data_IF_232723711759
#
_entry.id   IF_232723711759
#
_cell.length_a   1.000
_cell.length_b   1.000
_cell.length_c   1.000
_cell.angle_alpha   90.00
_cell.angle_beta   90.00
_cell.angle_gamma   90.00
#
_symmetry.space_group_name_H-M   'P 1'
#
loop_
_entity.id
_entity.type
_entity.pdbx_description
1 polymer ?
#
# COMPACT_ATOMS: atom_id res chain seq x y z
N UNK A 1 -19.51 -4.36 1.79
CA UNK A 1 -18.30 -4.44 0.48
C UNK A 1 -18.57 -5.35 -0.39
N UNK A 2 -18.92 -4.69 -2.06
CA UNK A 2 -18.92 -5.87 -2.86
C UNK A 2 -17.44 -6.42 -3.01
N UNK A 3 -17.42 -7.95 -3.16
CA UNK A 3 -16.15 -8.53 -3.62
C UNK A 3 -15.52 -8.04 -5.17
N UNK A 4 -14.02 -7.76 -5.01
CA UNK A 4 -13.53 -7.56 -6.36
C UNK A 4 -13.53 -8.87 -7.03
N UNK A 5 -13.50 -8.51 -8.47
CA UNK A 5 -13.78 -9.36 -9.42
C UNK A 5 -12.21 -10.10 -9.64
N UNK A 6 -12.65 -11.16 -9.22
CA UNK A 6 -11.39 -12.40 -9.24
C UNK A 6 -11.50 -12.43 -10.80
N UNK A 7 -9.96 -12.39 -11.19
CA UNK A 7 -9.68 -12.87 -12.96
C UNK A 7 -9.07 -13.73 -13.13
N UNK A 8 -10.17 -15.06 -13.81
CA UNK A 8 -9.78 -16.46 -13.49
C UNK A 8 -9.14 -16.77 -12.18
N UNK A 9 -8.24 -18.00 -12.94
CA UNK A 9 -7.11 -18.20 -11.89
C UNK A 9 -5.65 -17.20 -11.95
N UNK A 10 -5.70 -16.13 -12.44
CA UNK A 10 -4.49 -15.22 -11.92
C UNK A 10 -4.62 -14.64 -10.28
N UNK A 11 -3.68 -14.35 -10.00
CA UNK A 11 -3.08 -13.52 -8.62
C UNK A 11 -4.02 -12.05 -8.40
N UNK A 12 -4.81 -11.87 -9.45
CA UNK A 12 -4.79 -10.25 -9.51
C UNK A 12 -7.04 -10.86 -9.90
N UNK A 13 -7.15 -9.77 -8.55
CA UNK A 13 -8.57 -9.22 -8.55
C UNK A 13 -8.91 -7.63 -8.80
N UNK A 14 -9.96 -7.40 -9.47
CA UNK A 14 -9.82 -5.61 -9.90
C UNK A 14 -11.50 -5.24 -8.97
N UNK A 15 -11.41 -3.87 -8.74
CA UNK A 15 -12.56 -2.96 -8.82
C UNK A 15 -12.23 -1.97 -9.74
N UNK A 16 -13.51 -1.56 -10.54
CA UNK A 16 -13.55 -0.32 -11.65
C UNK A 16 -14.60 0.47 -10.80
N UNK A 17 -14.42 1.64 -10.30
CA UNK A 17 -15.47 2.37 -9.74
C UNK A 17 -15.47 3.99 -9.83
N UNK A 18 -16.11 4.66 -9.70
CA UNK A 18 -15.96 6.24 -9.67
C UNK A 18 -16.39 6.45 -8.19
N UNK A 19 -15.60 7.56 -7.48
CA UNK A 19 -16.34 7.92 -6.44
C UNK A 19 -16.50 9.59 -6.16
N UNK A 20 -17.89 9.45 -5.86
CA UNK A 20 -18.90 10.24 -6.25
C UNK A 20 -18.52 11.57 -4.64
N UNK A 21 -18.80 11.27 -3.68
CA UNK A 21 -17.94 11.54 -2.20
C UNK A 21 -17.17 10.74 -1.26
N UNK A 22 -16.95 11.74 -0.47
CA UNK A 22 -15.56 11.37 0.86
C UNK A 22 -16.25 9.89 1.14
N UNK A 23 -15.65 8.47 0.68
CA UNK A 23 -15.92 7.36 1.16
C UNK A 23 -14.56 6.60 1.78
N UNK A 24 -14.80 6.03 3.08
CA UNK A 24 -14.34 5.37 3.66
C UNK A 24 -14.13 4.12 2.93
N UNK A 25 -12.59 3.48 3.04
CA UNK A 25 -12.53 2.09 2.18
C UNK A 25 -11.93 1.12 3.15
N UNK A 26 -12.32 0.20 3.39
CA UNK A 26 -11.46 -0.90 4.05
C UNK A 26 -10.62 -1.35 2.99
N UNK A 27 -9.08 -1.48 3.16
CA UNK A 27 -8.13 -2.03 2.87
C UNK A 27 -8.01 -4.08 2.75
N UNK A 28 -8.46 -4.37 1.98
CA UNK A 28 -8.32 -6.10 1.78
C UNK A 28 -6.93 -6.75 2.42
N UNK A 29 -6.98 -7.55 3.69
CA UNK A 29 -6.07 -8.24 4.34
C UNK A 29 -5.58 -8.87 3.10
N UNK A 30 -4.13 -9.32 3.45
CA UNK A 30 -3.39 -10.28 2.72
C UNK A 30 -3.09 -9.71 1.47
N UNK A 31 -3.10 -8.90 0.61
CA UNK A 31 -3.28 -8.28 -0.64
C UNK A 31 -2.69 -7.19 -1.18
N UNK A 32 -1.60 -7.02 -1.82
CA UNK A 32 -1.18 -5.38 -2.05
C UNK A 32 -2.40 -4.63 -3.00
N UNK A 33 -2.86 -3.54 -2.25
CA UNK A 33 -3.69 -2.85 -3.30
C UNK A 33 -2.59 -1.71 -4.49
N UNK A 34 -3.03 -1.84 -5.27
CA UNK A 34 -2.20 -0.59 -6.27
C UNK A 34 -3.91 0.30 -6.70
N UNK A 35 -3.64 1.34 -6.10
CA UNK A 35 -4.69 2.27 -7.17
C UNK A 35 -4.45 3.22 -7.67
N UNK A 36 -5.11 3.26 -9.12
CA UNK A 36 -4.74 3.55 -10.30
C UNK A 36 -6.43 4.65 -10.63
N UNK A 37 -6.15 5.90 -11.27
CA UNK A 37 -6.60 7.25 -11.61
C UNK A 37 -6.37 7.05 -13.40
N UNK A 38 -8.00 6.60 -13.75
CA UNK A 38 -7.91 6.97 -15.22
C UNK A 38 -8.44 7.68 -15.80
N UNK A 39 -9.32 8.10 -14.88
CA UNK A 39 -9.70 9.94 -15.48
C UNK A 39 -10.15 10.63 -14.45
N UNK A 40 -9.98 12.25 -14.81
CA UNK A 40 -10.32 13.34 -13.62
C UNK A 40 -9.28 12.91 -12.44
N UNK A 41 -9.84 13.28 -11.45
CA UNK A 41 -9.12 13.38 -10.21
C UNK A 41 -9.86 12.67 -9.29
N UNK A 42 -8.78 12.39 -7.94
CA UNK A 42 -9.22 11.75 -6.51
C UNK A 42 -8.72 12.36 -5.41
N UNK A 43 -8.76 12.77 -4.98
CA UNK A 43 -8.47 13.04 -3.31
C UNK A 43 -8.08 12.15 -2.77
N UNK A 44 -6.88 11.62 -2.58
CA UNK A 44 -6.52 10.61 -1.72
C UNK A 44 -6.55 10.26 -0.29
N UNK A 45 -6.73 10.29 0.84
CA UNK A 45 -5.90 10.46 2.25
C UNK A 45 -5.38 9.09 2.95
N UNK A 46 -4.22 9.06 2.98
CA UNK A 46 -3.61 7.79 4.08
C UNK A 46 -2.80 8.17 4.87
N UNK A 47 -3.13 7.91 5.97
CA UNK A 47 -2.59 8.10 7.39
C UNK A 47 -3.32 9.81 7.59
N UNK A 48 -1.45 9.99 7.51
CA UNK A 48 -1.72 11.81 8.24
C UNK A 48 -1.08 12.68 6.39
N UNK A 49 -1.13 11.91 5.03
CA UNK A 49 -0.55 12.43 3.85
C UNK A 49 -1.87 12.61 3.63
N UNK A 50 -2.18 13.59 1.94
CA UNK A 50 -2.71 13.81 1.57
C UNK A 50 -2.46 13.81 0.52
N UNK A 51 -2.84 12.97 -0.69
CA UNK A 51 -2.47 13.31 -2.17
C UNK A 51 -3.77 13.65 -3.14
N UNK A 52 -3.36 14.05 -4.33
CA UNK A 52 -4.17 13.90 -5.68
C UNK A 52 -3.71 13.30 -6.36
N UNK A 53 -4.53 12.21 -6.65
CA UNK A 53 -4.34 11.76 -7.62
C UNK A 53 -5.03 11.80 -8.91
N UNK A 54 -4.50 11.97 -10.53
CA UNK A 54 -4.43 12.86 -11.31
C UNK A 54 -4.63 11.28 -12.14
N UNK A 55 -5.25 11.57 -13.62
CA UNK A 55 -5.35 10.83 -14.53
C UNK A 55 -3.90 10.51 -14.92
N UNK A 56 -3.58 8.90 -14.71
CA UNK A 56 -2.59 8.29 -15.27
C UNK A 56 -1.44 8.25 -14.15
N UNK A 57 -2.13 8.99 -12.75
CA UNK A 57 -1.12 8.51 -11.60
C UNK A 57 -1.62 7.23 -11.18
N UNK A 58 -0.87 6.61 -9.87
CA UNK A 58 -1.27 5.12 -8.86
C UNK A 58 -0.41 5.53 -7.86
N UNK A 59 -0.89 4.77 -6.95
CA UNK A 59 -0.40 4.45 -5.83
C UNK A 59 -0.86 3.16 -5.22
N UNK A 60 0.67 2.65 -4.44
CA UNK A 60 0.29 1.22 -3.53
C UNK A 60 -0.28 1.71 -2.37
N UNK A 61 -0.92 1.02 -2.06
CA UNK A 61 -1.25 0.92 -0.46
C UNK A 61 -1.10 -0.73 0.30
N UNK A 62 -0.68 -0.32 1.05
CA UNK A 62 -0.25 -1.20 2.50
C UNK A 62 -1.13 -2.11 2.88
N UNK A 63 -1.07 -3.60 3.19
CA UNK A 63 -1.81 -4.52 3.80
C UNK A 63 -2.28 -3.94 4.75
N UNK A 64 -4.23 -3.85 5.41
CA UNK A 64 -4.64 -3.26 6.39
C UNK A 64 -4.71 -1.68 6.54
N UNK A 65 -4.32 -0.89 5.59
CA UNK A 65 -4.91 0.52 5.38
C UNK A 65 -5.94 0.87 5.49
N UNK A 66 -5.96 1.67 6.27
CA UNK A 66 -7.32 2.81 6.39
C UNK A 66 -7.24 4.11 4.97
N UNK A 67 -8.32 4.18 4.08
CA UNK A 67 -7.31 5.37 3.16
C UNK A 67 -9.52 6.10 3.03
N UNK A 68 -8.98 7.48 2.96
CA UNK A 68 -10.37 8.40 2.48
C UNK A 68 -10.39 8.76 1.08
N UNK A 69 -11.34 8.58 0.46
CA UNK A 69 -11.16 9.24 -1.36
C UNK A 69 -12.60 10.45 -1.36
N UNK A 70 -11.95 11.61 -1.85
CA UNK A 70 -12.88 12.54 -2.25
C UNK A 70 -12.98 13.08 -3.72
N UNK A 71 -13.81 12.92 -4.46
CA UNK A 71 -13.74 13.23 -5.66
C UNK A 71 -15.09 13.38 -6.44
N UNK A 72 -14.75 14.17 -7.62
CA UNK A 72 -15.82 14.12 -8.71
C UNK A 72 -15.27 14.27 -10.34
N UNK A 73 -16.15 13.60 -11.21
CA UNK A 73 -15.55 13.11 -12.34
C UNK A 73 -14.53 12.72 -12.80
N UNK A 74 -14.43 11.42 -11.88
CA UNK A 74 -13.09 10.47 -11.39
C UNK A 74 -13.57 9.04 -11.94
N UNK A 75 -12.34 8.43 -12.15
CA UNK A 75 -12.48 6.97 -12.69
C UNK A 75 -11.03 6.17 -11.94
N UNK A 76 -11.58 5.20 -11.02
CA UNK A 76 -10.43 4.18 -10.77
C UNK A 76 -10.76 3.21 -10.74
N UNK A 77 -9.81 2.58 -10.80
CA UNK A 77 -9.57 0.80 -10.35
C UNK A 77 -8.21 0.52 -9.40
N UNK A 78 -8.67 -0.10 -9.06
CA UNK A 78 -8.13 -1.22 -7.49
C UNK A 78 -7.63 -2.54 -8.29
N UNK A 79 -6.58 -2.39 -8.59
CA UNK A 79 -5.65 -3.91 -8.79
C UNK A 79 -5.38 -4.51 -7.28
N UNK A 80 -5.87 -6.19 -6.80
CA UNK A 80 -6.03 -6.68 -5.73
C UNK A 80 -4.63 -7.61 -6.52
N UNK A 81 -3.95 -7.65 -5.74
CA UNK A 81 -2.72 -8.65 -5.74
C UNK A 81 -2.44 -9.55 -5.05
N UNK A 82 -2.76 -10.60 -4.97
CA UNK A 82 -2.06 -12.30 -4.03
C UNK A 82 -0.93 -12.13 -4.10
N UNK A 83 -0.53 -11.72 -3.14
CA UNK A 83 0.86 -11.37 -3.20
C UNK A 83 1.88 -12.67 -2.75
N UNK A 84 0.77 -14.06 -2.26
CA UNK A 84 1.45 -15.47 -1.25
C UNK A 84 1.54 -16.46 -2.13
N UNK A 85 0.94 -16.14 -3.87
CA UNK A 85 1.18 -16.61 -4.81
C UNK A 85 2.70 -16.54 -5.35
N UNK A 86 3.48 -15.86 -4.84
CA UNK A 86 4.74 -15.37 -5.40
C UNK A 86 6.05 -15.35 -4.20
N UNK A 87 5.39 -16.54 -2.82
CA UNK A 87 6.18 -16.77 -1.94
C UNK A 87 7.75 -17.47 -2.68
N UNK A 88 7.17 -18.67 -3.80
CA UNK A 88 8.26 -19.46 -4.14
C UNK A 88 9.17 -18.67 -5.00
N UNK A 89 9.02 -17.76 -5.84
CA UNK A 89 9.70 -16.87 -6.43
C UNK A 89 10.47 -15.95 -5.33
N UNK A 90 9.82 -15.34 -4.74
CA UNK A 90 10.27 -14.03 -3.66
C UNK A 90 9.91 -14.26 -2.16
N UNK A 91 11.34 -15.29 -1.12
CA UNK A 91 10.88 -15.46 -0.13
C UNK A 91 10.25 -14.68 0.99
N UNK A 92 9.25 -14.38 1.49
CA UNK A 92 8.62 -13.39 2.10
C UNK A 92 8.11 -12.28 1.45
N UNK A 93 7.84 -12.20 0.09
CA UNK A 93 7.01 -11.14 -0.26
C UNK A 93 5.90 -10.37 0.07
N UNK A 94 4.93 -12.01 0.23
CA UNK A 94 3.61 -11.79 1.13
C UNK A 94 3.38 -10.53 2.65
N UNK A 95 4.56 -10.38 3.34
CA UNK A 95 5.53 -10.01 3.99
C UNK A 95 5.98 -8.56 3.89
N UNK A 96 6.33 -8.65 2.47
CA UNK A 96 7.33 -7.46 2.61
C UNK A 96 6.19 -6.21 2.15
N UNK A 97 6.27 -4.44 2.29
CA UNK A 97 6.14 -3.09 2.13
C UNK A 97 6.67 -2.66 0.83
N UNK A 98 5.74 -2.49 0.10
CA UNK A 98 5.97 -1.56 -1.44
C UNK A 98 5.35 0.13 -1.23
N UNK A 99 6.64 0.75 -1.08
CA UNK A 99 6.33 2.36 -1.77
C UNK A 99 6.24 2.62 -3.08
N UNK A 100 5.64 2.39 -3.71
CA UNK A 100 5.43 3.07 -5.24
C UNK A 100 4.13 4.56 -5.31
N UNK A 101 4.65 5.39 -5.39
CA UNK A 101 3.88 6.68 -5.33
C UNK A 101 4.07 7.23 -6.98
N UNK A 102 3.66 6.86 -7.66
CA UNK A 102 3.30 7.35 -8.89
C UNK A 102 2.14 8.40 -9.46
N UNK A 103 2.88 9.41 -8.46
CA UNK A 103 2.16 10.45 -8.67
C UNK A 103 3.47 11.92 -8.75
N UNK A 104 2.58 12.71 -9.60
CA UNK A 104 3.63 14.17 -10.14
C UNK A 104 4.23 14.78 -9.13
N UNK A 105 5.19 15.01 -8.67
CA UNK A 105 5.59 15.61 -7.62
C UNK A 105 6.07 14.41 -6.87
N UNK A 106 6.05 13.33 -6.22
CA UNK A 106 6.42 12.14 -5.84
C UNK A 106 7.58 11.25 -6.01
N UNK A 107 7.68 10.98 -7.75
CA UNK A 107 8.10 10.04 -8.37
C UNK A 107 9.82 10.47 -7.59
N UNK A 108 10.81 8.99 -7.17
CA UNK A 108 11.87 9.28 -7.40
C UNK A 108 12.75 9.12 -9.17
N UNK A 109 13.14 10.27 -8.88
CA UNK A 109 13.64 10.81 -10.11
C UNK A 109 14.51 9.31 -11.32
N UNK A 110 15.10 8.38 -9.95
CA UNK A 110 16.17 7.37 -10.40
C UNK A 110 14.86 6.06 -11.20
N UNK A 111 13.95 6.05 -10.73
CA UNK A 111 13.24 5.13 -10.68
C UNK A 111 12.36 5.70 -12.09
N UNK A 112 11.98 6.84 -12.69
CA UNK A 112 11.15 7.29 -13.67
C UNK A 112 10.87 6.31 -14.78
N UNK A 113 11.65 5.02 -15.56
CA UNK A 113 11.79 4.33 -16.10
C UNK A 113 10.92 2.86 -15.58
N UNK A 114 10.89 2.87 -13.97
CA UNK A 114 9.85 1.65 -13.41
C UNK A 114 8.53 2.13 -13.15
N UNK A 115 8.16 3.64 -13.04
CA UNK A 115 6.86 3.73 -12.83
C UNK A 115 6.34 4.25 -14.44
N UNK A 116 6.71 4.62 -15.32
CA UNK A 116 6.26 4.36 -16.57
C UNK A 116 6.51 2.81 -17.10
N UNK A 117 6.82 1.87 -16.78
CA UNK A 117 6.65 1.01 -16.84
C UNK A 117 5.46 0.16 -16.34
N UNK A 118 5.42 0.06 -14.86
CA UNK A 118 4.35 0.29 -14.23
C UNK A 118 2.76 0.31 -15.18
N UNK A 119 2.78 1.71 -15.33
CA UNK A 119 1.71 2.33 -15.39
C UNK A 119 1.50 1.39 -17.10
N UNK A 120 2.46 1.25 -18.10
CA UNK A 120 1.85 0.92 -19.30
C UNK A 120 1.22 -0.91 -18.93
N UNK A 121 2.14 -1.49 -17.67
CA UNK A 121 2.05 -2.84 -17.46
C UNK A 121 0.38 -2.95 -17.13
N UNK A 122 -0.14 -1.96 -16.28
CA UNK A 122 -1.28 -2.11 -16.06
C UNK A 122 -2.61 -1.19 -17.17
N UNK A 123 -1.97 -0.47 -17.99
CA UNK A 123 -2.82 -0.31 -19.00
C UNK A 123 -2.93 -1.83 -19.97
N UNK A 124 -1.75 -2.31 -20.12
CA UNK A 124 -1.80 -3.50 -21.11
C UNK A 124 -2.72 -4.16 -20.15
N UNK A 125 -2.81 -4.58 -19.27
CA UNK A 125 -3.39 -6.10 -18.54
C UNK A 125 -4.99 -5.32 -18.74
N UNK A 126 -5.05 -4.61 -18.56
CA UNK A 126 -6.81 -3.75 -18.34
C UNK A 126 -7.27 -3.52 -19.76
N UNK A 127 -6.65 -3.23 -20.59
CA UNK A 127 -6.82 -3.68 -22.18
C UNK A 127 -7.33 -4.93 -22.76
N UNK A 128 -6.26 -6.19 -22.29
CA UNK A 128 -6.57 -7.70 -22.76
C UNK A 128 -7.68 -8.09 -21.82
N UNK A 129 -7.76 -7.25 -20.20
CA UNK A 129 -9.05 -7.93 -20.13
C UNK A 129 -10.19 -6.95 -20.41
N UNK A 130 -10.43 -6.19 -20.91
CA UNK A 130 -11.43 -5.56 -21.77
C UNK A 130 -11.62 -6.23 -23.16
N UNK A 131 -10.85 -6.82 -23.32
CA UNK A 131 -10.81 -7.77 -24.87
C UNK A 131 -11.15 -8.93 -24.79
N UNK A 132 -11.59 -9.62 -23.51
CA UNK A 132 -11.34 -10.89 -23.10
C UNK A 132 -10.10 -11.96 -23.76
N UNK A 133 -9.32 -11.33 -23.85
CA UNK A 133 -7.76 -11.95 -24.01
C UNK A 133 -7.66 -13.08 -23.07
N UNK A 134 -6.62 -14.20 -23.55
CA UNK A 134 -6.30 -14.90 -22.46
C UNK A 134 -5.48 -14.78 -21.28
N UNK A 135 -5.86 -15.48 -20.23
CA UNK A 135 -5.16 -15.46 -18.83
C UNK A 135 -3.60 -14.96 -18.66
N UNK A 136 -3.07 -16.16 -19.83
CA UNK A 136 -1.22 -16.16 -19.73
C UNK A 136 -1.05 -14.71 -19.73
N UNK A 137 -1.58 -13.67 -21.02
CA UNK A 137 -1.18 -12.42 -21.13
C UNK A 137 -1.28 -11.58 -20.05
N UNK A 138 -2.65 -11.83 -19.73
CA UNK A 138 -2.68 -10.97 -18.19
C UNK A 138 -1.77 -11.54 -17.13
N UNK A 139 -1.52 -12.48 -16.64
CA UNK A 139 -0.34 -13.23 -15.79
C UNK A 139 0.64 -12.62 -16.25
N UNK A 140 1.62 -12.64 -16.92
CA UNK A 140 2.81 -11.76 -17.78
C UNK A 140 2.51 -10.95 -17.29
N UNK A 141 1.33 -9.72 -17.67
CA UNK A 141 1.87 -8.29 -17.09
C UNK A 141 1.91 -8.74 -15.66
N UNK A 142 0.69 -9.12 -14.40
CA UNK A 142 1.23 -9.38 -13.18
C UNK A 142 2.54 -10.13 -12.67
N UNK A 143 2.92 -10.98 -13.43
CA UNK A 143 4.40 -11.06 -13.28
C UNK A 143 5.44 -9.89 -13.08
N UNK A 144 5.35 -8.95 -14.52
CA UNK A 144 6.14 -8.05 -14.59
C UNK A 144 6.11 -6.76 -13.49
N UNK A 145 4.78 -6.65 -13.49
CA UNK A 145 3.99 -5.52 -12.21
C UNK A 145 5.03 -6.25 -10.69
N UNK A 146 4.94 -7.19 -10.48
CA UNK A 146 5.09 -8.03 -9.10
C UNK A 146 7.03 -7.86 -8.98
N UNK A 147 7.51 -8.08 -10.88
CA UNK A 147 8.93 -7.77 -10.23
C UNK A 147 9.76 -6.84 -10.17
N UNK A 148 8.80 -5.75 -10.88
CA UNK A 148 9.23 -4.30 -10.77
C UNK A 148 9.21 -3.96 -9.13
N UNK A 149 7.62 -4.19 -8.82
CA UNK A 149 7.53 -4.02 -7.63
C UNK A 149 8.69 -4.32 -6.54
N UNK A 150 8.97 -5.52 -6.87
CA UNK A 150 9.89 -6.51 -6.01
C UNK A 150 11.23 -5.31 -5.82
N UNK A 151 12.11 -5.23 -7.49
CA UNK A 151 13.21 -5.01 -7.27
C UNK A 151 13.12 -3.21 -7.15
N UNK A 152 12.56 -2.62 -7.18
CA UNK A 152 12.50 -1.09 -7.17
C UNK A 152 11.85 -0.52 -5.91
N UNK A 153 10.88 -0.95 -5.20
CA UNK A 153 9.80 -0.64 -4.54
C UNK A 153 9.39 -0.89 -3.15
N UNK A 154 10.04 -2.34 -3.05
CA UNK A 154 10.56 -2.80 -1.91
C UNK A 154 10.98 -1.38 -0.66
N UNK A 155 10.53 -1.60 0.99
CA UNK A 155 10.69 -0.08 1.18
C UNK A 155 11.95 -0.17 1.63
N UNK A 156 13.04 -1.62 1.57
CA UNK A 156 13.98 -1.23 2.43
C UNK A 156 14.98 -1.54 1.01
N UNK A 157 14.84 -1.82 -0.35
CA UNK A 157 15.36 -0.86 -1.50
C UNK A 157 14.95 0.45 -1.15
N UNK A 158 13.88 1.46 -0.98
CA UNK A 158 14.06 2.60 -0.74
C UNK A 158 14.66 3.47 -0.12
N UNK A 159 14.73 2.94 1.32
CA UNK A 159 15.47 3.47 2.25
C UNK A 159 16.71 3.48 2.84
N UNK A 160 17.20 2.61 1.64
CA UNK A 160 18.84 1.98 1.91
C UNK A 160 20.07 3.46 0.79
N UNK A 161 19.18 3.60 -0.03
CA UNK A 161 19.91 4.14 -1.37
C UNK A 161 20.91 3.00 -1.74
N UNK A 162 20.88 1.98 -1.70
CA UNK A 162 21.58 0.41 -2.08
C UNK A 162 20.62 -0.68 -1.86
N UNK A 163 20.31 -1.15 -3.24
CA UNK A 163 19.63 -2.73 -2.96
C UNK A 163 20.36 -3.34 -2.02
N UNK A 164 19.78 -4.00 -1.04
CA UNK A 164 20.35 -5.35 -0.06
C UNK A 164 20.35 -6.18 -1.02
N UNK A 165 21.18 -6.76 -1.60
CA UNK A 165 21.64 -7.66 -2.57
C UNK A 165 21.35 -8.94 -2.20
N UNK A 166 21.58 -9.22 -0.46
CA UNK A 166 21.42 -10.42 0.42
C UNK A 166 19.93 -10.91 0.78
N UNK A 167 19.70 -11.61 -0.22
CA UNK A 167 17.92 -12.20 0.56
C UNK A 167 17.95 -12.72 1.44
N UNK A 168 18.95 -13.57 2.47
CA UNK A 168 18.84 -14.00 3.59
C UNK A 168 19.04 -12.63 4.64
N UNK A 169 19.76 -11.63 4.40
CA UNK A 169 19.51 -10.55 5.42
C UNK A 169 17.98 -10.40 5.17
N UNK A 170 17.42 -9.72 4.08
CA UNK A 170 16.31 -8.89 3.48
C UNK A 170 14.79 -10.02 4.80
N UNK A 171 15.11 -11.26 4.43
CA UNK A 171 14.36 -12.30 5.46
C UNK A 171 14.13 -12.46 6.46
N UNK A 172 15.49 -11.91 7.15
CA UNK A 172 15.58 -11.60 8.48
C UNK A 172 14.95 -10.76 8.94
N UNK A 173 15.35 -9.40 8.36
CA UNK A 173 14.21 -7.88 8.48
C UNK A 173 13.15 -8.49 8.88
N UNK A 174 12.22 -8.78 7.92
CA UNK A 174 10.88 -8.81 7.36
C UNK A 174 10.73 -10.23 8.39
N UNK A 175 11.37 -10.67 8.44
CA UNK A 175 11.10 -11.54 9.77
C UNK A 175 10.77 -10.93 11.18
N UNK A 176 12.04 -10.29 11.69
CA UNK A 176 12.04 -8.70 12.53
C UNK A 176 10.89 -8.16 12.83
N UNK A 177 10.69 -7.57 11.85
CA UNK A 177 9.25 -6.50 11.61
C UNK A 177 8.14 -7.08 11.89
N UNK A 178 7.99 -9.01 11.24
CA UNK A 178 6.49 -9.30 11.20
C UNK A 178 6.37 -10.05 12.61
N UNK A 179 7.87 -10.91 12.97
CA UNK A 179 7.32 -10.75 14.76
C UNK A 179 6.82 -10.01 15.50
N UNK A 180 7.45 -8.72 14.87
CA UNK A 180 6.64 -6.83 15.81
C UNK A 180 5.14 -7.09 15.71
N UNK A 181 5.27 -7.00 14.86
CA UNK A 181 3.48 -6.77 13.72
C UNK A 181 2.74 -8.13 14.78
N UNK A 182 3.52 -9.30 14.88
CA UNK A 182 2.33 -10.83 15.47
C UNK A 182 1.91 -10.14 16.57
N UNK A 183 3.06 -9.82 17.25
CA UNK A 183 3.25 -9.48 19.13
C UNK A 183 3.02 -8.27 19.58
N UNK A 184 2.74 -7.04 18.73
CA UNK A 184 3.09 -5.84 19.27
C UNK A 184 1.85 -5.22 20.43
N UNK A 185 0.78 -6.00 20.48
CA UNK A 185 0.13 -6.33 21.89
C UNK A 185 0.40 -6.47 23.21
N UNK A 186 1.47 -7.27 22.97
CA UNK A 186 2.27 -7.46 24.14
C UNK A 186 3.51 -7.08 24.31
N UNK A 187 4.17 -7.48 26.02
CA UNK A 187 5.18 -6.25 26.27
C UNK A 187 6.41 -7.28 25.58
N UNK A 188 7.05 -6.95 24.19
CA UNK A 188 7.85 -7.56 23.53
C UNK A 188 8.80 -6.46 23.85
N UNK A 189 10.08 -6.86 23.73
CA UNK A 189 11.59 -5.86 23.83
C UNK A 189 12.46 -6.78 22.63
N UNK A 190 13.67 -5.86 22.36
CA UNK A 190 14.35 -6.29 21.23
C UNK A 190 15.52 -7.85 21.44
N UNK A 191 15.15 -8.36 22.96
CA UNK A 191 15.27 -10.01 23.38
C UNK A 191 14.72 -10.11 22.72
N UNK A 192 13.31 -10.67 22.61
CA UNK A 192 12.59 -11.27 22.49
C UNK A 192 12.72 -11.48 20.72
N UNK A 193 13.09 -10.30 20.37
CA UNK A 193 12.91 -10.62 18.85
C UNK A 193 13.82 -12.18 18.30
N UNK A 194 15.47 -11.07 18.92
CA UNK A 194 16.87 -11.51 18.98
C UNK A 194 16.47 -12.86 19.21
N UNK A 195 15.78 -13.47 20.14
CA UNK A 195 15.85 -15.11 20.46
C UNK A 195 15.13 -15.41 19.30
N UNK A 196 14.05 -14.82 19.10
CA UNK A 196 13.06 -15.54 17.97
C UNK A 196 14.12 -16.11 16.60
N UNK A 197 15.01 -14.72 15.93
CA UNK A 197 15.55 -15.11 15.22
C UNK A 197 16.95 -15.64 15.20
N UNK A 198 16.93 -15.94 16.06
CA UNK A 198 18.49 -16.72 16.76
C UNK A 198 19.85 -15.93 16.77
N UNK A 199 19.55 -14.46 16.72
CA UNK A 199 20.16 -13.35 16.63
C UNK A 199 20.64 -12.61 17.62
N UNK A 200 21.88 -12.18 17.89
CA UNK A 200 22.26 -10.86 19.35
C UNK A 200 21.58 -9.83 19.30
N UNK A 201 20.93 -9.03 20.52
CA UNK A 201 19.99 -7.89 20.99
C UNK A 201 21.63 -6.51 20.09
N UNK A 202 22.39 -6.74 20.54
CA UNK A 202 22.92 -5.88 19.69
C UNK A 202 22.88 -5.60 18.24
N UNK A 203 22.75 -6.84 17.12
CA UNK A 203 22.64 -6.83 15.91
C UNK A 203 21.08 -6.40 15.86
N UNK A 204 20.13 -6.64 16.19
CA UNK A 204 18.73 -6.30 15.92
C UNK A 204 18.56 -4.92 16.53
N UNK A 205 19.40 -4.30 17.22
CA UNK A 205 19.10 -2.91 17.73
C UNK A 205 20.07 -2.13 16.58
N UNK A 206 21.20 -2.64 16.77
CA UNK A 206 21.90 -1.81 15.23
C UNK A 206 21.12 -1.73 14.46
N UNK A 207 20.29 -3.03 13.81
CA UNK A 207 19.49 -3.12 13.06
C UNK A 207 18.35 -2.51 12.78
N UNK A 208 17.52 -1.85 13.73
CA UNK A 208 16.67 -1.14 13.53
C UNK A 208 16.96 0.44 13.93
N UNK A 209 17.86 0.59 14.15
CA UNK A 209 18.64 2.36 14.53
C UNK A 209 19.31 2.71 13.04
N UNK A 210 19.63 1.76 12.09
CA UNK A 210 20.54 1.75 10.76
C UNK A 210 19.29 1.86 9.90
N UNK A 211 18.25 1.08 9.85
CA UNK A 211 17.29 0.78 8.59
C UNK A 211 16.23 1.01 9.05
N UNK A 212 15.79 2.06 9.87
CA UNK A 212 14.09 1.76 10.06
C UNK A 212 14.57 2.80 11.34
N UNK A 213 13.34 2.98 11.64
CA UNK A 213 12.97 4.38 13.15
C UNK A 213 13.49 4.24 14.36
N UNK A 214 14.04 2.63 14.88
CA UNK A 214 14.12 2.45 16.10
C UNK A 214 13.77 1.55 16.45
N UNK A 215 13.26 0.25 17.00
CA UNK A 215 12.82 -0.86 17.55
C UNK A 215 11.48 0.01 18.43
N UNK A 216 11.92 0.82 19.60
CA UNK A 216 10.76 1.33 20.03
C UNK A 216 9.55 2.27 19.18
N UNK A 217 10.40 3.08 18.38
CA UNK A 217 9.23 3.61 17.16
C UNK A 217 8.76 2.37 16.06
N UNK A 218 9.25 1.59 15.49
CA UNK A 218 8.36 1.19 14.95
C UNK A 218 7.76 0.12 15.60
N UNK A 219 7.98 0.01 16.57
CA UNK A 219 6.40 -1.04 17.75
C UNK A 219 5.29 0.02 18.16
N UNK A 220 5.86 1.64 17.83
CA UNK A 220 4.80 2.71 18.79
C UNK A 220 4.36 2.68 17.31
N UNK A 221 4.80 2.78 16.37
CA UNK A 221 3.67 2.67 14.72
C UNK A 221 2.66 2.24 14.42
N UNK A 222 3.47 0.33 14.59
CA UNK A 222 2.67 -0.41 14.73
C UNK A 222 1.61 -0.25 15.71
N UNK A 223 1.51 -0.48 16.72
CA UNK A 223 0.19 0.12 17.48
C UNK A 223 -0.78 1.28 17.11
N UNK A 224 0.24 2.16 17.01
CA UNK A 224 -0.73 3.26 16.64
C UNK A 224 -1.76 2.92 15.53
N UNK A 225 -0.97 2.27 14.19
CA UNK A 225 -1.58 1.33 13.26
C UNK A 225 -2.72 0.75 13.62
N UNK A 226 -2.74 -0.12 14.41
CA UNK A 226 -3.86 -1.03 14.88
C UNK A 226 -4.91 -0.19 15.17
N UNK A 227 -4.56 1.00 16.03
CA UNK A 227 -5.54 1.55 16.39
C UNK A 227 -6.56 2.48 15.50
N UNK A 228 -6.10 2.40 14.50
CA UNK A 228 -7.00 2.90 13.51
C UNK A 228 -8.59 1.76 13.23
N UNK A 229 -8.14 0.79 13.07
CA UNK A 229 -9.23 0.00 13.27
C UNK A 229 -10.29 0.12 14.24
N UNK A 230 -9.24 0.08 15.51
CA UNK A 230 -10.58 0.37 16.79
C UNK A 230 -11.68 1.63 16.64
N UNK A 231 -10.64 2.73 15.85
CA UNK A 231 -11.11 3.63 16.14
C UNK A 231 -12.71 4.40 15.32
N UNK A 232 -12.05 3.59 14.03
CA UNK A 232 -13.19 3.72 13.14
C UNK A 232 -14.27 3.06 13.01
N UNK A 233 -13.77 1.42 13.73
CA UNK A 233 -14.92 0.40 13.98
C UNK A 233 -15.72 0.19 14.96
N UNK A 234 -15.36 0.24 16.11
CA UNK A 234 -15.98 0.45 17.20
C UNK A 234 -16.03 1.79 18.24
N UNK A 235 -17.39 1.58 19.17
CA UNK A 235 -17.37 2.81 20.42
C UNK A 235 -16.66 2.82 20.96
N UNK A 236 -15.54 1.86 21.55
CA UNK A 236 -14.27 1.51 22.90
C UNK A 236 -14.13 3.10 22.68
N UNK A 237 -13.97 3.56 24.24
CA UNK A 237 -13.05 4.57 24.95
C UNK A 237 -11.47 5.30 24.28
N UNK A 238 -10.93 5.96 23.95
CA UNK A 238 -9.47 6.27 23.55
C UNK A 238 -8.81 5.11 24.55
N UNK A 239 -9.11 5.05 26.00
CA UNK A 239 -8.22 4.70 26.81
C UNK A 239 -8.24 3.12 26.94
N UNK A 240 -9.74 2.49 26.39
CA UNK A 240 -9.50 1.40 25.72
C UNK A 240 -9.31 0.27 24.50
N UNK A 241 -8.90 1.55 23.83
CA UNK A 241 -7.85 1.19 22.69
C UNK A 241 -6.79 1.39 22.64
N UNK A 242 -6.06 2.32 23.71
CA UNK A 242 -4.64 2.22 23.53
C UNK A 242 -4.21 1.14 24.49
N UNK A 243 -5.23 0.30 25.46
CA UNK A 243 -5.00 -1.22 26.05
C UNK A 243 -4.77 -2.05 25.01
N UNK A 244 -6.37 -2.28 24.42
CA UNK A 244 -5.85 -3.10 23.48
C UNK A 244 -4.83 -2.99 22.45
N UNK A 245 -4.31 -2.29 21.87
CA UNK A 245 -2.87 -1.75 21.23
C UNK A 245 -1.58 -2.16 21.80
N UNK A 246 -1.78 -2.45 23.32
CA UNK A 246 -0.51 -2.90 23.56
C UNK A 246 0.19 -1.73 24.47
N UNK A 247 -0.39 -0.71 24.41
CA UNK A 247 0.39 0.91 25.34
C UNK A 247 -0.02 0.84 26.80
N UNK A 248 1.30 1.11 27.07
CA UNK A 248 1.04 0.88 28.81
C UNK A 248 0.60 1.58 29.26
N UNK A 249 0.51 2.69 29.01
CA UNK A 249 0.07 4.13 29.52
C UNK A 249 -0.86 5.01 28.30
N UNK A 250 -2.00 5.28 28.64
CA UNK A 250 -2.98 6.12 26.88
C UNK A 250 -1.79 7.82 27.12
N UNK A 251 -1.25 7.91 27.44
CA UNK A 251 -0.27 8.82 27.16
C UNK A 251 0.44 8.68 25.86
N UNK A 252 1.36 7.61 25.87
CA UNK A 252 2.08 7.07 25.30
C UNK A 252 1.28 6.86 24.20
N UNK A 253 0.27 6.46 23.92
CA UNK A 253 -0.33 5.88 22.73
C UNK A 253 -0.89 7.61 22.14
N UNK A 254 -1.43 8.71 22.98
CA UNK A 254 -1.23 9.82 22.05
C UNK A 254 -0.43 10.86 22.15
N UNK A 255 0.78 10.05 22.34
CA UNK A 255 2.26 10.96 21.83
C UNK A 255 2.61 10.01 20.44
N UNK A 256 2.00 8.83 20.85
CA UNK A 256 2.49 7.86 19.48
C UNK A 256 1.92 8.33 17.85
N UNK A 257 -0.03 8.27 18.08
CA UNK A 257 -0.82 8.94 17.27
C UNK A 257 -0.55 10.17 16.82
N UNK A 258 0.01 11.20 17.56
CA UNK A 258 0.21 12.12 17.70
C UNK A 258 1.17 12.85 16.37
N UNK A 259 2.60 11.75 16.71
CA UNK A 259 3.78 11.56 16.03
C UNK A 259 3.52 11.06 14.58
N UNK A 260 2.93 10.23 14.64
CA UNK A 260 2.54 9.27 13.38
C UNK A 260 1.55 10.05 12.31
N UNK A 261 0.07 10.26 13.06
CA UNK A 261 -1.00 10.86 12.04
C UNK A 261 -1.02 12.26 12.21
N UNK A 262 -0.07 13.05 13.07
CA UNK A 262 -0.14 14.67 13.07
C UNK A 262 -1.34 15.46 13.99
N UNK A 263 -2.43 14.45 14.69
CA UNK A 263 -4.11 14.94 14.99
C UNK A 263 -3.74 13.67 16.37
N UNK A 264 -4.66 14.12 16.76
CA UNK A 264 -5.40 12.85 18.28
C UNK A 264 -6.13 12.10 17.69
N UNK A 265 -6.32 10.88 18.41
CA UNK A 265 -7.81 9.66 18.27
C UNK A 265 -8.34 10.10 18.26
N UNK A 266 -8.95 10.95 19.15
CA UNK A 266 -10.36 11.74 19.00
C UNK A 266 -10.17 12.08 18.12
N UNK A 267 -9.56 13.22 17.33
CA UNK A 267 -9.79 14.34 16.12
C UNK A 267 -9.61 13.34 14.68
N UNK A 268 -9.05 12.26 14.72
CA UNK A 268 -8.88 11.01 13.97
C UNK A 268 -10.34 10.38 13.64
N UNK A 269 -11.02 9.82 14.77
CA UNK A 269 -11.94 9.21 14.74
C UNK A 269 -13.25 9.91 14.36
N UNK A 270 -13.20 11.53 14.77
CA UNK A 270 -14.54 12.38 14.56
C UNK A 270 -14.08 13.05 12.84
N UNK A 271 -13.53 12.79 12.53
CA UNK A 271 -12.42 13.51 10.93
C UNK A 271 -13.38 12.18 10.18
N UNK A 272 -12.52 10.81 10.56
CA UNK A 272 -13.13 9.45 9.20
C UNK A 272 -13.93 9.20 9.74
N UNK A 273 -14.61 8.75 10.56
CA UNK A 273 -15.81 7.77 11.56
C UNK A 273 -17.01 8.85 11.05
N UNK A 274 -17.27 9.97 11.04
CA UNK A 274 -18.22 10.42 10.62
C UNK A 274 -18.26 10.09 8.75
N UNK A 275 -17.41 10.56 8.00
CA UNK A 275 -17.54 10.68 6.56
C UNK A 275 -17.76 9.06 6.15
N UNK A 276 -18.26 8.23 7.10
CA UNK A 276 -18.11 6.38 6.66
C UNK A 276 -19.26 6.48 5.30
N UNK A 277 -19.59 7.52 4.44
CA UNK A 277 -20.65 7.11 3.07
C UNK A 277 -19.78 6.83 2.39
N UNK A 278 -19.87 5.33 2.11
CA UNK A 278 -19.39 4.69 0.97
C UNK A 278 -20.36 4.95 -0.49
N UNK A 279 -19.92 6.08 -0.97
CA UNK A 279 -20.43 6.54 -2.23
C UNK A 279 -19.75 6.03 -3.72
N UNK A 280 -19.22 4.77 -3.40
CA UNK A 280 -18.83 4.29 -4.80
C UNK A 280 -19.67 4.08 -5.59
N UNK A 281 -19.76 4.29 -6.68
CA UNK A 281 -20.56 3.38 -8.24
C UNK A 281 -19.18 2.50 -8.28
N UNK A 282 -19.57 1.33 -8.36
CA UNK A 282 -19.14 0.30 -9.06
C UNK A 282 -19.35 -0.04 -10.62
N UNK A 283 -18.28 -0.51 -11.58
CA UNK A 283 -18.49 -0.74 -13.40
C UNK A 283 -17.95 -1.67 -13.35
N UNK A 284 -18.47 -1.61 -15.16
CA UNK A 284 -17.54 -2.96 -15.40
C UNK A 284 -16.76 -2.63 -16.46
N UNK A 285 -15.60 -3.59 -16.85
CA UNK A 285 -14.56 -3.45 -17.85
C UNK A 285 -14.89 -3.00 -18.88
N UNK A 286 -15.94 -3.07 -19.61
CA UNK A 286 -16.72 -2.22 -20.49
C UNK A 286 -16.55 -0.57 -20.45
N UNK A 287 -16.95 -0.44 -19.18
CA UNK A 287 -17.12 1.00 -19.41
C UNK A 287 -15.50 1.90 -19.08
N UNK A 288 -14.48 0.90 -19.25
CA UNK A 288 -13.26 1.63 -19.28
C UNK A 288 -12.57 1.50 -20.87
N UNK A 289 -12.97 0.99 -21.89
CA UNK A 289 -12.22 0.67 -23.18
C UNK A 289 -11.72 1.66 -23.67
N UNK A 290 -12.52 2.99 -23.99
CA UNK A 290 -12.00 4.00 -24.67
C UNK A 290 -11.10 4.88 -24.44
N UNK A 291 -11.39 4.81 -22.74
CA UNK A 291 -10.11 5.63 -21.92
C UNK A 291 -8.56 4.96 -22.11
N UNK A 292 -8.59 3.61 -21.81
CA UNK A 292 -7.83 2.94 -21.95
C UNK A 292 -7.05 2.72 -23.20
N UNK A 293 -7.62 3.05 -24.45
CA UNK A 293 -6.89 3.01 -26.05
C UNK A 293 -6.63 4.35 -25.81
N UNK A 294 -6.67 5.31 -25.54
CA UNK A 294 -6.43 6.73 -25.58
C UNK A 294 -5.16 6.56 -24.71
N UNK A 295 -5.22 6.22 -22.99
CA UNK A 295 -4.14 6.19 -22.61
C UNK A 295 -3.10 5.62 -23.27
N UNK A 296 -3.24 4.18 -23.49
CA UNK A 296 -2.04 3.37 -24.17
C UNK A 296 -1.35 4.17 -25.07
N UNK A 297 -2.43 5.02 -26.06
CA UNK A 297 -1.53 5.82 -27.19
C UNK A 297 -0.82 7.33 -26.44
N UNK A 298 -1.50 7.42 -25.73
CA UNK A 298 -0.41 8.70 -25.07
C UNK A 298 0.79 8.13 -24.18
N UNK A 299 0.52 7.21 -23.42
CA UNK A 299 2.00 6.38 -23.14
C UNK A 299 2.84 6.45 -23.78
N UNK A 300 2.48 5.43 -25.18
CA UNK A 300 3.45 5.53 -26.28
C UNK A 300 4.04 6.29 -26.66
N UNK A 301 3.25 7.41 -27.21
CA UNK A 301 3.84 8.71 -27.56
C UNK A 301 4.80 9.48 -26.42
N UNK A 302 4.52 9.16 -24.96
CA UNK A 302 5.21 9.99 -24.17
C UNK A 302 6.82 9.12 -24.14
N UNK A 303 6.76 7.68 -24.22
CA UNK A 303 8.18 7.20 -24.71
C UNK A 303 8.90 7.49 -25.60
N UNK A 304 8.24 7.58 -26.67
CA UNK A 304 8.93 7.76 -28.13
C UNK A 304 9.06 9.79 -28.30
N UNK A 305 8.70 10.39 -27.45
CA UNK A 305 8.76 11.51 -27.66
C UNK A 305 10.75 11.93 -27.69
N UNK A 306 10.99 12.22 -28.25
CA UNK A 306 12.56 13.09 -27.47
C UNK A 306 12.28 13.53 -27.09
N UNK A 307 13.28 13.82 -26.02
CA UNK A 307 13.58 14.63 -24.52
C UNK A 307 13.99 15.94 -25.87
N UNK A 308 13.28 16.60 -26.36
CA UNK A 308 13.65 17.90 -26.45
C UNK A 308 13.98 19.15 -25.58
N UNK A 309 15.45 18.61 -24.87
CA UNK A 309 15.80 20.02 -24.23
C UNK A 309 17.14 20.59 -24.39
#
# INVERSE_FOLDING_TARGET
MKTAIQIGNTPLSINIYLVNQTATKLHNAGTLEIIFCLKGSVKFSYAYEEFTLHAGDFITVDRDAYYLYDGRDNLCVSFYLDMSRYEQKYKGISRRLFICEGIEGHKVPELAGDYDKLKGLMITALKHLSKGSSQEIISGCIDEIIDVLHSSFDILCYHAGKSIKNDEVLERIYSAAWYMYEHQKENIAVKDVAKKLGLTENYVSKYFSKNALGFRKTLSYLRASESEWYLLNTDKSIMEISEECGFSDVKYYYAAFKEWYKCTPKQFRERYRNENKEDIKMLTIDSVKDILDAMLIDHYMQLFSPQLN
#
